data_IF_171822623977
#
_entry.id   IF_171822623977
#
_cell.length_a   1.000
_cell.length_b   1.000
_cell.length_c   1.000
_cell.angle_alpha   90.00
_cell.angle_beta   90.00
_cell.angle_gamma   90.00
#
_symmetry.space_group_name_H-M   'P 1'
#
loop_
_entity.id
_entity.type
_entity.pdbx_description
1 polymer ?
#
# COMPACT_ATOMS: atom_id res chain seq x y z
N UNK A 1 17.29 3.40 17.20
CA UNK A 1 17.25 2.03 18.29
C UNK A 1 15.61 1.64 17.29
N UNK A 2 14.59 2.69 16.61
CA UNK A 2 13.74 2.61 16.25
C UNK A 2 13.42 1.53 15.05
N UNK A 3 14.12 0.80 14.54
CA UNK A 3 14.03 -0.18 13.06
C UNK A 3 13.26 -1.45 13.56
N UNK A 4 13.73 -1.88 14.82
CA UNK A 4 13.44 -2.83 15.02
C UNK A 4 12.36 -2.98 15.48
N UNK A 5 11.38 -1.87 15.88
CA UNK A 5 10.33 -1.70 16.39
C UNK A 5 9.34 -1.65 14.75
N UNK A 6 9.87 -1.36 14.12
CA UNK A 6 8.71 -1.15 12.76
C UNK A 6 9.08 -2.26 12.09
N UNK A 7 9.57 -2.99 12.21
CA UNK A 7 10.15 -4.26 11.59
C UNK A 7 9.21 -5.72 12.59
N UNK A 8 9.07 -5.39 13.81
CA UNK A 8 8.37 -6.07 14.36
C UNK A 8 6.85 -6.25 14.09
N UNK A 9 6.30 -4.66 13.67
CA UNK A 9 4.91 -4.08 13.66
C UNK A 9 4.26 -4.79 12.56
N UNK A 10 5.09 -4.76 11.51
CA UNK A 10 5.25 -5.12 9.75
C UNK A 10 5.29 -6.79 9.96
N UNK A 11 5.71 -7.65 11.15
CA UNK A 11 5.38 -8.72 11.10
C UNK A 11 4.63 -9.49 11.63
N UNK A 12 4.01 -8.49 12.50
CA UNK A 12 2.73 -8.38 13.50
C UNK A 12 0.92 -8.44 12.42
N UNK A 13 1.48 -7.30 11.54
CA UNK A 13 0.67 -7.10 10.06
C UNK A 13 0.53 -8.32 9.15
N UNK A 14 1.89 -8.70 8.68
CA UNK A 14 1.74 -10.08 8.22
C UNK A 14 1.31 -11.12 8.32
N UNK A 15 1.39 -11.41 9.52
CA UNK A 15 0.56 -12.70 10.09
C UNK A 15 -1.16 -12.52 10.39
N UNK A 16 -1.23 -10.95 10.18
CA UNK A 16 -3.00 -11.31 10.68
C UNK A 16 -3.10 -11.22 8.69
N UNK A 17 -2.88 -10.83 7.92
CA UNK A 17 -2.58 -11.30 6.55
C UNK A 17 -2.86 -12.46 6.04
N UNK A 18 -1.84 -13.30 6.27
CA UNK A 18 -2.26 -15.10 6.21
C UNK A 18 -3.04 -15.41 6.91
N UNK A 19 -3.23 -15.27 8.00
CA UNK A 19 -4.67 -15.42 8.70
C UNK A 19 -5.98 -15.15 7.92
N UNK A 20 -6.00 -13.76 6.80
CA UNK A 20 -7.02 -13.50 6.53
C UNK A 20 -8.11 -12.38 7.46
N UNK A 21 -7.14 -11.71 8.19
CA UNK A 21 -7.91 -11.18 9.62
C UNK A 21 -7.33 -9.59 8.90
N UNK A 22 -6.85 -9.52 8.23
CA UNK A 22 -6.50 -7.89 7.64
C UNK A 22 -6.47 -8.07 5.94
N UNK A 23 -6.63 -6.94 5.46
CA UNK A 23 -7.01 -7.14 4.35
C UNK A 23 -6.29 -5.74 3.94
N UNK A 24 -5.09 -5.41 3.00
CA UNK A 24 -5.00 -4.21 2.25
C UNK A 24 -5.60 -3.59 0.98
N UNK A 25 -6.53 -2.74 0.75
CA UNK A 25 -7.25 -2.78 -0.51
C UNK A 25 -6.01 -1.77 -1.49
N UNK A 26 -6.04 -2.60 -2.90
CA UNK A 26 -5.44 -2.26 -3.68
C UNK A 26 -6.67 -0.94 -4.65
N UNK A 27 -6.79 0.09 -4.22
CA UNK A 27 -8.17 0.94 -4.44
C UNK A 27 -7.42 1.65 -5.93
N UNK A 28 -6.44 1.07 -6.71
CA UNK A 28 -5.91 1.80 -8.20
C UNK A 28 -4.57 1.21 -8.81
N UNK A 29 -4.00 0.57 -9.94
CA UNK A 29 -2.80 0.52 -10.26
C UNK A 29 -2.63 1.25 -11.68
N UNK A 30 -1.57 1.46 -11.51
CA UNK A 30 -1.09 2.67 -12.80
C UNK A 30 0.37 1.97 -13.33
N UNK A 31 1.20 2.13 -14.52
CA UNK A 31 2.06 1.75 -14.73
C UNK A 31 3.12 2.73 -14.04
N UNK A 32 4.13 2.46 -13.79
CA UNK A 32 5.07 3.64 -13.23
C UNK A 32 5.45 4.50 -14.29
N UNK A 33 5.51 4.80 -15.28
CA UNK A 33 5.07 5.52 -16.46
C UNK A 33 4.16 6.95 -16.56
N UNK A 34 3.24 6.42 -15.34
CA UNK A 34 2.30 7.50 -15.47
C UNK A 34 1.93 7.86 -13.81
N UNK A 35 2.99 7.79 -13.33
CA UNK A 35 3.41 8.29 -11.65
C UNK A 35 2.35 9.95 -11.35
N UNK A 36 2.74 10.40 -12.38
CA UNK A 36 1.45 11.53 -12.44
C UNK A 36 0.03 11.67 -12.02
N UNK A 37 -0.29 10.92 -12.96
CA UNK A 37 -1.51 10.41 -12.88
C UNK A 37 -2.25 9.22 -11.57
N UNK A 38 -0.90 8.70 -10.88
CA UNK A 38 -1.23 7.98 -9.67
C UNK A 38 -1.40 9.08 -8.12
N UNK A 39 -0.72 10.64 -9.21
CA UNK A 39 -0.75 11.24 -7.62
C UNK A 39 -1.83 12.09 -7.54
N UNK A 40 -2.22 12.62 -8.76
CA UNK A 40 -3.52 13.00 -8.86
C UNK A 40 -4.38 12.36 -8.23
N UNK A 41 -4.99 11.03 -8.87
CA UNK A 41 -5.26 10.12 -8.29
C UNK A 41 -5.91 10.04 -6.48
N UNK A 42 -4.71 10.07 -6.21
CA UNK A 42 -4.64 10.33 -4.44
C UNK A 42 -4.80 11.21 -3.91
N UNK A 43 -4.04 12.29 -4.86
CA UNK A 43 -4.50 14.29 -4.04
C UNK A 43 -6.11 14.20 -3.88
N UNK A 44 -6.82 13.78 -5.01
CA UNK A 44 -8.29 14.17 -4.76
C UNK A 44 -8.96 13.42 -3.78
N UNK A 45 -8.21 12.62 -3.14
CA UNK A 45 -9.11 12.33 -1.59
C UNK A 45 -10.34 11.73 -1.41
N UNK A 46 -10.83 10.48 -2.46
CA UNK A 46 -11.85 9.92 -2.85
C UNK A 46 -10.88 8.62 -2.29
N UNK A 47 -9.48 8.43 -2.65
CA UNK A 47 -9.01 6.95 -2.91
C UNK A 47 -8.98 6.06 -1.49
N UNK A 48 -9.49 5.13 -1.35
CA UNK A 48 -9.56 4.23 -0.29
C UNK A 48 -9.00 3.07 -0.28
N UNK A 49 -7.83 2.67 0.33
CA UNK A 49 -6.57 2.06 0.42
C UNK A 49 -5.60 2.49 -0.45
N UNK A 50 -4.18 1.35 -0.75
CA UNK A 50 -3.15 2.39 -1.61
C UNK A 50 -3.24 1.81 -3.39
N UNK A 51 -2.61 2.99 -3.74
CA UNK A 51 -2.50 2.86 -5.38
C UNK A 51 -0.75 2.10 -5.21
N UNK A 52 -1.03 1.63 -6.13
CA UNK A 52 0.31 0.87 -6.56
C UNK A 52 0.49 1.17 -8.07
N UNK A 53 1.82 0.99 -8.08
CA UNK A 53 2.44 1.24 -8.98
C UNK A 53 3.27 0.11 -9.78
N UNK A 54 3.23 -0.09 -11.13
CA UNK A 54 3.16 -1.76 -12.01
C UNK A 54 4.77 -1.28 -12.67
N UNK A 55 5.49 -1.80 -12.03
CA UNK A 55 6.80 -2.06 -12.60
C UNK A 55 7.09 -2.87 -13.87
N UNK A 56 7.23 -2.63 -14.82
CA UNK A 56 7.51 -3.62 -16.07
C UNK A 56 8.24 -3.55 -17.19
#
# INVERSE_FOLDING_TARGET
VDAGRALHVLGQIGELIEAGRFSLPVAGTFPLADIAEAHRAGEDGHVRGKLVLLVG
#
